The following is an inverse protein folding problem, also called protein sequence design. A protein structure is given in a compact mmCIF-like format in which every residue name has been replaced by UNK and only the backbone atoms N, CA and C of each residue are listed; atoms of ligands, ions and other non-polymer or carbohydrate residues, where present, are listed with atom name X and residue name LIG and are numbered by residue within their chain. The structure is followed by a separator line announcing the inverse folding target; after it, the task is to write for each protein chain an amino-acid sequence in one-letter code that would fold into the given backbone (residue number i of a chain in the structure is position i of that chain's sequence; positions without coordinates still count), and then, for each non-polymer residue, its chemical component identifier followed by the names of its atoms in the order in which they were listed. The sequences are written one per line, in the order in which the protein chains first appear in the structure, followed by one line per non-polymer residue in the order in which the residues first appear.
data_IF_548816952972
#
_entry.id   IF_548816952972
#
_cell.length_a   1.000
_cell.length_b   1.000
_cell.length_c   1.000
_cell.angle_alpha   90.00
_cell.angle_beta   90.00
_cell.angle_gamma   90.00
#
_symmetry.space_group_name_H-M   'P 1'
#
loop_
_entity.id
_entity.type
_entity.pdbx_description
1 polymer ?
#
# COMPACT_ATOMS: atom_id res chain seq x y z
N UNK A 1 8.43 10.25 27.97
CA UNK A 1 9.01 9.87 27.20
C UNK A 1 7.32 9.35 26.54
N UNK A 2 6.53 10.46 25.54
CA UNK A 2 5.29 9.75 25.21
C UNK A 2 4.85 10.31 23.54
N UNK A 3 4.41 9.52 23.12
CA UNK A 3 4.09 9.75 21.43
C UNK A 3 5.35 9.29 20.49
N UNK A 4 5.82 8.34 20.74
CA UNK A 4 6.53 7.65 19.46
C UNK A 4 5.76 6.55 18.46
N UNK A 5 5.27 7.23 17.36
CA UNK A 5 4.87 6.07 16.36
C UNK A 5 5.14 5.39 15.19
N UNK A 6 4.41 4.32 14.89
CA UNK A 6 4.86 4.11 13.25
C UNK A 6 3.66 4.51 12.39
N UNK A 7 3.68 5.39 11.37
CA UNK A 7 2.70 5.68 10.94
C UNK A 7 2.85 4.65 9.67
N UNK A 8 1.88 4.28 9.18
CA UNK A 8 1.51 3.12 8.37
C UNK A 8 0.49 3.87 7.13
N UNK A 9 1.46 4.47 5.90
CA UNK A 9 0.70 5.29 4.93
C UNK A 9 0.36 3.67 3.96
N UNK A 10 -1.01 3.86 3.65
CA UNK A 10 -1.33 2.66 2.63
C UNK A 10 -1.97 3.88 1.47
N UNK A 11 -1.12 2.92 0.40
CA UNK A 11 -1.56 4.34 -0.90
C UNK A 11 -2.47 2.85 -1.80
N UNK A 12 -3.55 3.07 -2.43
CA UNK A 12 -4.05 1.69 -3.12
C UNK A 12 -4.76 0.84 -2.62
N UNK A 13 -5.16 1.30 -1.25
CA UNK A 13 -5.61 0.41 -0.19
C UNK A 13 -6.60 -0.71 -0.58
N UNK A 14 -7.64 0.24 -1.17
CA UNK A 14 -8.28 -1.20 -1.94
C UNK A 14 -9.25 -1.45 -0.95
N UNK A 15 -9.46 -3.25 -0.86
CA UNK A 15 -10.19 -3.40 0.44
C UNK A 15 -9.52 -4.12 1.41
N UNK A 16 -8.55 -3.25 1.89
CA UNK A 16 -7.25 -3.00 2.61
C UNK A 16 -6.76 -4.33 3.23
N UNK A 17 -6.78 -5.17 1.98
CA UNK A 17 -6.14 -6.62 2.37
C UNK A 17 -4.79 -7.32 2.79
N UNK A 18 -3.97 -6.06 2.84
CA UNK A 18 -2.92 -6.19 3.62
C UNK A 18 -2.82 -5.68 5.07
N UNK A 19 -3.33 -4.64 5.34
CA UNK A 19 -3.65 -4.70 6.12
C UNK A 19 -4.86 -5.64 7.29
N UNK A 20 -5.69 -5.85 6.65
CA UNK A 20 -6.42 -7.07 7.12
C UNK A 20 -5.76 -8.05 7.62
N UNK A 21 -4.77 -8.55 6.54
CA UNK A 21 -3.97 -9.94 6.69
C UNK A 21 -3.34 -9.48 7.83
N UNK A 22 -3.31 -8.78 8.71
CA UNK A 22 -2.55 -8.71 9.91
C UNK A 22 -3.62 -8.32 11.07
N UNK A 23 -4.33 -7.55 10.91
CA UNK A 23 -5.28 -6.81 11.86
C UNK A 23 -6.58 -7.04 11.86
N UNK A 24 -7.08 -8.07 10.72
CA UNK A 24 -8.64 -8.41 10.91
C UNK A 24 -8.50 -9.63 11.96
N UNK A 25 -9.91 -9.91 11.95
CA UNK A 25 -9.95 -11.57 13.06
C UNK A 25 -9.62 -12.64 12.51
N UNK A 26 -9.37 -13.95 13.29
CA UNK A 26 -8.58 -15.07 12.94
C UNK A 26 -9.98 -15.73 11.66
N UNK A 27 -10.88 -15.70 11.28
CA UNK A 27 -11.75 -16.43 10.12
C UNK A 27 -11.22 -15.84 8.88
N UNK A 28 -10.97 -14.57 8.67
CA UNK A 28 -10.48 -13.86 7.55
C UNK A 28 -9.60 -14.25 7.25
N UNK A 29 -7.89 -14.63 8.29
CA UNK A 29 -6.76 -14.92 7.96
C UNK A 29 -6.99 -16.39 7.59
N UNK A 30 -7.26 -17.43 8.23
CA UNK A 30 -7.65 -18.82 8.09
C UNK A 30 -8.22 -19.11 6.84
N UNK A 31 -9.49 -18.25 6.22
CA UNK A 31 -9.98 -18.35 5.27
C UNK A 31 -9.22 -17.82 3.72
N UNK A 32 -8.19 -16.89 3.86
CA UNK A 32 -6.81 -16.85 3.25
C UNK A 32 -6.71 -17.71 2.92
N UNK A 33 -5.44 -18.10 4.05
CA UNK A 33 -4.91 -19.85 4.17
C UNK A 33 -5.56 -20.46 3.66
N UNK A 34 -6.49 -20.87 3.63
CA UNK A 34 -7.31 -22.01 2.98
C UNK A 34 -7.57 -21.96 1.51
N UNK A 35 -8.37 -20.71 1.22
CA UNK A 35 -8.28 -20.70 0.02
C UNK A 35 -7.25 -20.50 -0.85
N UNK A 36 -5.52 -20.25 -0.54
CA UNK A 36 -4.67 -20.11 -1.05
C UNK A 36 -3.77 -21.63 -1.00
N UNK A 37 -4.52 -22.75 0.10
CA UNK A 37 -3.90 -24.42 -0.25
C UNK A 37 -4.75 -24.98 -1.20
N UNK A 38 -6.12 -24.61 -1.09
CA UNK A 38 -7.02 -24.65 -2.65
C UNK A 38 -6.50 -24.80 -3.54
N UNK A 39 -6.29 -23.00 -3.91
CA UNK A 39 -5.60 -22.66 -4.95
C UNK A 39 -4.37 -23.70 -5.17
N UNK A 40 -3.70 -23.75 -4.41
CA UNK A 40 -1.96 -24.40 -4.81
C UNK A 40 -2.52 -26.05 -5.05
N UNK A 41 -2.68 -26.72 -4.05
CA UNK A 41 -2.96 -28.11 -3.97
C UNK A 41 -4.33 -28.69 -5.25
N UNK A 42 -5.05 -27.90 -5.33
CA UNK A 42 -6.23 -28.81 -6.48
C UNK A 42 -6.20 -27.96 -7.88
N UNK A 43 -5.56 -26.58 -8.04
CA UNK A 43 -5.40 -25.91 -8.93
C UNK A 43 -4.41 -25.72 -9.34
N UNK A 44 -3.60 -26.10 -8.51
CA UNK A 44 -1.56 -26.24 -8.97
C UNK A 44 -1.44 -24.62 -9.40
N UNK A 45 -2.05 -23.62 -8.83
CA UNK A 45 -1.88 -22.34 -8.90
C UNK A 45 -1.46 -21.69 -7.56
N UNK A 46 0.21 -21.30 -7.85
CA UNK A 46 1.09 -20.86 -6.85
C UNK A 46 1.23 -21.59 -6.00
N UNK A 47 2.58 -21.05 -4.91
CA UNK A 47 2.85 -21.63 -4.26
C UNK A 47 2.14 -21.73 -2.36
N UNK A 48 2.12 -22.62 -1.84
CA UNK A 48 2.07 -22.73 -0.58
C UNK A 48 2.64 -22.47 0.18
N UNK A 49 3.04 -21.86 1.21
CA UNK A 49 3.80 -21.88 2.57
C UNK A 49 3.83 -23.16 3.06
N UNK A 50 5.29 -23.62 3.51
CA UNK A 50 6.22 -24.54 4.69
C UNK A 50 5.56 -24.04 5.77
N UNK A 51 5.51 -25.52 6.50
CA UNK A 51 4.88 -25.61 7.70
C UNK A 51 5.81 -24.53 8.42
N UNK A 52 7.30 -24.13 8.57
CA UNK A 52 7.77 -23.76 9.23
C UNK A 52 7.60 -22.11 9.02
N UNK A 53 7.41 -21.83 7.47
CA UNK A 53 6.50 -20.31 6.75
C UNK A 53 5.31 -20.24 7.95
N UNK A 54 4.42 -21.18 7.79
CA UNK A 54 3.38 -20.41 8.40
C UNK A 54 3.51 -20.45 9.85
N UNK A 55 3.75 -21.27 10.32
CA UNK A 55 4.37 -21.40 12.44
C UNK A 55 5.20 -19.60 12.14
N UNK A 56 6.05 -19.36 11.58
CA UNK A 56 6.23 -18.12 11.58
C UNK A 56 5.78 -16.61 11.18
N UNK A 57 4.98 -17.17 10.20
CA UNK A 57 4.02 -16.20 10.15
C UNK A 57 2.72 -15.96 11.39
N UNK A 58 2.48 -16.95 11.64
CA UNK A 58 1.50 -16.98 12.33
C UNK A 58 2.27 -16.41 14.20
N UNK A 59 2.99 -16.59 14.23
CA UNK A 59 4.20 -16.20 15.91
C UNK A 59 4.19 -14.32 15.21
N UNK A 60 4.20 -14.09 14.18
CA UNK A 60 4.71 -12.64 13.67
C UNK A 60 3.15 -11.92 13.76
N UNK A 61 2.62 -12.36 13.60
CA UNK A 61 1.06 -11.76 13.50
C UNK A 61 0.36 -11.48 14.79
N UNK A 62 0.98 -12.37 15.53
CA UNK A 62 0.68 -12.34 17.03
C UNK A 62 1.03 -11.43 17.48
N UNK A 63 2.14 -11.00 17.26
CA UNK A 63 3.11 -10.08 17.78
C UNK A 63 2.94 -8.59 16.97
N UNK A 64 2.36 -8.45 16.31
CA UNK A 64 1.93 -7.20 15.24
C UNK A 64 0.45 -6.90 16.00
N UNK A 65 -0.21 -7.80 16.51
CA UNK A 65 -1.35 -7.32 16.66
C UNK A 65 -2.24 -6.52 17.98
N UNK A 66 -0.94 -7.64 19.00
CA UNK A 66 -0.38 -7.13 20.75
C UNK A 66 0.22 -5.65 20.24
N UNK A 67 0.85 -5.27 19.38
CA UNK A 67 1.75 -3.83 19.25
C UNK A 67 0.76 -2.85 18.33
N UNK A 68 -0.61 -3.08 18.11
CA UNK A 68 -1.32 -2.61 17.32
C UNK A 68 -1.67 -0.96 17.70
N UNK A 69 -1.22 -0.82 19.08
CA UNK A 69 -1.24 0.51 19.57
C UNK A 69 -0.45 1.59 19.22
N UNK A 70 0.80 1.01 18.80
CA UNK A 70 2.23 1.92 18.32
C UNK A 70 1.59 2.46 16.89
N UNK A 71 1.29 1.80 16.08
CA UNK A 71 0.33 1.72 14.77
C UNK A 71 -0.30 3.43 14.69
N UNK A 72 -0.16 4.18 13.78
CA UNK A 72 -1.16 4.95 13.43
C UNK A 72 -0.87 4.71 11.56
N UNK A 73 -2.74 4.61 11.23
CA UNK A 73 -2.89 4.12 10.39
C UNK A 73 -3.45 5.58 8.85
N UNK A 74 -2.88 5.12 7.87
CA UNK A 74 -3.82 6.39 7.20
C UNK A 74 -3.58 5.62 5.62
N UNK A 75 -4.86 5.78 5.22
CA UNK A 75 -5.49 4.94 3.80
C UNK A 75 -5.65 5.76 2.98
N UNK A 76 -5.02 5.49 1.86
CA UNK A 76 -5.52 6.49 0.37
C UNK A 76 -5.53 5.75 -0.49
N UNK A 77 -6.92 6.34 -1.11
CA UNK A 77 -7.64 5.67 -1.88
C UNK A 77 -9.07 6.50 -2.95
N UNK A 78 -8.45 6.55 -4.43
CA UNK A 78 -8.92 7.38 -5.19
C UNK A 78 -10.31 7.11 -5.42
N UNK A 79 -11.11 5.99 -5.00
CA UNK A 79 -12.30 5.03 -5.51
C UNK A 79 -13.54 5.65 -4.35
N UNK A 80 -14.49 6.34 -4.86
CA UNK A 80 -15.48 7.10 -3.49
C UNK A 80 -15.98 5.32 -2.94
N UNK A 81 -16.46 4.66 -4.16
CA UNK A 81 -16.97 3.46 -3.77
C UNK A 81 -16.45 2.54 -3.41
N UNK A 82 -14.99 2.82 -2.80
CA UNK A 82 -14.29 1.38 -2.11
C UNK A 82 -14.39 1.90 -0.59
N UNK A 83 -14.31 3.01 -0.67
CA UNK A 83 -13.83 4.19 0.62
C UNK A 83 -14.56 3.91 1.74
N UNK A 84 -16.31 3.59 1.14
CA UNK A 84 -17.28 3.53 1.95
C UNK A 84 -17.53 1.70 2.73
N UNK A 85 -15.59 1.12 2.30
CA UNK A 85 -15.83 0.41 3.06
C UNK A 85 -15.81 -0.12 4.50
N UNK A 86 -16.04 -0.76 5.49
CA UNK A 86 -15.72 -0.58 7.00
C UNK A 86 -14.36 -0.94 7.04
N UNK A 87 -13.56 -1.03 6.65
CA UNK A 87 -12.24 -1.13 6.38
C UNK A 87 -10.94 0.13 6.58
N UNK A 88 -11.97 0.95 6.19
CA UNK A 88 -11.71 2.66 5.99
C UNK A 88 -11.64 3.06 7.27
N UNK A 89 -13.00 2.74 8.34
CA UNK A 89 -13.54 3.26 9.62
C UNK A 89 -12.48 2.47 10.68
N UNK A 90 -11.28 1.77 10.36
CA UNK A 90 -10.02 1.25 11.33
C UNK A 90 -9.48 2.26 11.00
N UNK A 91 -8.87 3.41 10.12
CA UNK A 91 -7.63 4.02 10.16
C UNK A 91 -7.66 5.48 10.86
N UNK A 92 -6.82 5.51 11.03
CA UNK A 92 -6.36 7.11 11.74
C UNK A 92 -7.07 8.24 11.00
N UNK A 93 -6.12 8.34 10.06
CA UNK A 93 -6.90 9.08 8.56
C UNK A 93 -6.81 8.25 7.25
N UNK A 94 -7.90 8.96 6.79
CA UNK A 94 -8.92 8.42 5.17
C UNK A 94 -8.75 9.37 4.42
N UNK A 95 -7.90 9.65 3.27
CA UNK A 95 -8.25 9.98 2.24
C UNK A 95 -8.96 9.57 0.61
N UNK A 96 -9.64 10.36 0.64
CA UNK A 96 -10.44 10.00 -0.75
C UNK A 96 -9.68 11.13 -2.02
N UNK A 97 -8.45 10.49 -2.76
CA UNK A 97 -7.78 10.90 -3.70
C UNK A 97 -6.45 9.87 -4.30
N UNK A 98 -6.34 10.18 -5.59
CA UNK A 98 -5.41 9.39 -6.56
C UNK A 98 -4.10 10.19 -6.27
N UNK A 99 -2.64 9.87 -5.80
CA UNK A 99 -1.21 10.08 -6.12
C UNK A 99 -0.70 10.20 -6.74
N UNK A 100 -0.55 11.16 -8.01
CA UNK A 100 -0.36 10.55 -9.00
C UNK A 100 0.22 12.16 -9.81
N UNK A 101 1.36 12.14 -11.20
CA UNK A 101 2.16 13.24 -11.48
C UNK A 101 0.87 14.02 -12.39
N UNK A 102 0.39 15.25 -12.14
CA UNK A 102 0.19 16.42 -12.56
C UNK A 102 1.45 17.88 -12.40
N UNK A 103 2.09 17.71 -13.01
CA UNK A 103 3.56 18.32 -12.83
C UNK A 103 3.25 19.87 -12.09
N UNK A 104 2.23 20.56 -13.01
CA UNK A 104 1.79 21.89 -12.17
C UNK A 104 0.45 22.22 -11.66
N UNK A 105 -0.41 21.29 -11.05
CA UNK A 105 -1.59 21.65 -10.73
C UNK A 105 -1.31 21.28 -9.18
N UNK A 106 -1.86 21.99 -8.19
CA UNK A 106 -1.77 21.58 -6.87
C UNK A 106 -3.21 20.66 -6.91
N UNK A 107 -3.82 20.81 -7.40
CA UNK A 107 -5.26 19.74 -7.24
C UNK A 107 -5.87 19.72 -8.57
N UNK A 108 -6.43 18.53 -8.96
CA UNK A 108 -6.95 18.91 -10.56
C UNK A 108 -8.05 17.30 -9.86
N UNK A 109 -8.86 17.55 -10.51
CA UNK A 109 -10.45 16.97 -10.91
C UNK A 109 -10.10 15.77 -12.29
N UNK A 110 -10.00 14.19 -11.84
CA UNK A 110 -9.38 13.67 -13.14
C UNK A 110 -10.08 12.53 -13.47
N UNK A 111 -9.77 11.14 -14.36
CA UNK A 111 -10.57 10.06 -14.14
C UNK A 111 -9.73 8.92 -13.81
N UNK A 112 -10.47 7.77 -12.77
CA UNK A 112 -10.32 6.94 -12.40
C UNK A 112 -10.85 5.79 -13.38
N UNK A 113 -9.99 5.24 -14.34
CA UNK A 113 -11.09 4.47 -15.35
C UNK A 113 -10.86 3.27 -14.91
N UNK A 114 -12.10 2.34 -15.43
CA UNK A 114 -12.60 0.99 -14.85
C UNK A 114 -11.87 -0.23 -15.94
N UNK A 115 -11.25 -1.16 -15.09
CA UNK A 115 -10.73 -2.36 -15.82
C UNK A 115 -12.30 -3.18 -15.96
N UNK A 116 -12.55 -3.55 -16.76
CA UNK A 116 -13.30 -4.75 -17.04
C UNK A 116 -14.84 -4.24 -16.88
N UNK A 117 -14.70 -3.06 -17.03
CA UNK A 117 -16.40 -1.82 -16.37
C UNK A 117 -16.95 -2.77 -15.09
N UNK A 118 -15.74 -3.00 -14.04
CA UNK A 118 -15.41 -3.43 -12.75
C UNK A 118 -15.18 -2.37 -12.34
N UNK A 119 -16.35 -1.29 -11.46
CA UNK A 119 -16.04 0.21 -10.74
C UNK A 119 -15.13 -0.06 -9.56
N UNK A 120 -15.30 -1.25 -8.71
CA UNK A 120 -14.23 -1.45 -7.56
C UNK A 120 -13.59 -1.94 -7.82
N UNK A 121 -12.56 -2.78 -8.99
CA UNK A 121 -11.69 -3.02 -9.24
C UNK A 121 -10.57 -2.67 -8.84
N UNK A 122 -9.50 -3.52 -8.13
CA UNK A 122 -8.34 -3.03 -8.01
C UNK A 122 -7.39 -2.15 -8.78
N UNK A 123 -7.29 -2.96 -10.23
CA UNK A 123 -7.04 -2.49 -11.34
C UNK A 123 -7.18 -1.29 -11.99
N UNK A 124 -8.56 -0.45 -11.26
CA UNK A 124 -8.72 0.79 -11.67
C UNK A 124 -7.52 2.06 -11.73
N UNK A 125 -7.06 2.70 -12.81
CA UNK A 125 -5.97 3.40 -13.05
C UNK A 125 -6.24 4.77 -13.05
N UNK A 126 -5.68 5.67 -13.25
CA UNK A 126 -5.39 7.17 -13.53
C UNK A 126 -4.96 7.36 -14.93
N UNK A 127 -4.57 6.44 -15.53
CA UNK A 127 -3.54 6.32 -16.90
C UNK A 127 -4.18 4.86 -17.66
N UNK A 128 -4.03 5.94 -18.69
CA UNK A 128 -5.43 5.28 -19.79
C UNK A 128 -4.49 4.25 -20.51
N UNK A 129 -2.93 3.59 -20.10
CA UNK A 129 -2.40 2.95 -20.83
C UNK A 129 -1.94 1.85 -20.80
N UNK A 130 -3.74 1.20 -19.61
CA UNK A 130 -3.79 -0.18 -19.07
C UNK A 130 -4.59 -0.61 -20.18
N UNK A 131 -4.08 -1.84 -20.74
CA UNK A 131 -4.88 -3.25 -21.78
C UNK A 131 -6.05 -3.31 -20.78
N UNK A 132 -7.12 -3.30 -21.34
CA UNK A 132 -8.63 -3.36 -21.10
C UNK A 132 -9.56 -2.40 -20.26
N UNK A 133 -9.22 -0.81 -20.49
CA UNK A 133 -9.57 -0.04 -19.73
C UNK A 133 -10.47 0.63 -20.66
N UNK A 134 -11.97 0.34 -20.43
CA UNK A 134 -12.96 2.03 -21.25
C UNK A 134 -12.45 3.11 -20.78
N UNK A 135 -12.40 3.99 -21.83
CA UNK A 135 -12.05 5.45 -21.71
C UNK A 135 -13.56 5.80 -21.64
N UNK A 136 -14.67 5.05 -21.60
CA UNK A 136 -15.70 5.97 -21.51
C UNK A 136 -16.39 5.29 -20.45
N UNK A 137 -15.68 4.77 -19.42
CA UNK A 137 -16.00 4.39 -18.23
C UNK A 137 -14.85 4.70 -17.30
N UNK A 138 -15.24 5.59 -16.06
CA UNK A 138 -14.59 5.79 -15.07
C UNK A 138 -15.37 6.54 -14.15
N UNK A 139 -15.09 6.54 -12.89
CA UNK A 139 -14.92 7.13 -11.57
C UNK A 139 -14.32 8.47 -11.34
N UNK A 140 -15.28 9.73 -11.62
CA UNK A 140 -14.18 11.07 -11.27
C UNK A 140 -13.90 10.98 -9.82
N UNK A 141 -12.24 11.66 -9.65
CA UNK A 141 -11.45 11.55 -8.55
C UNK A 141 -10.97 12.64 -8.44
N UNK A 142 -10.48 12.67 -6.74
CA UNK A 142 -9.62 14.06 -6.74
C UNK A 142 -8.17 13.21 -7.49
N UNK A 143 -7.28 13.97 -8.00
CA UNK A 143 -5.85 13.70 -8.15
C UNK A 143 -4.89 15.00 -7.67
N UNK A 144 -4.02 14.61 -6.80
CA UNK A 144 -3.00 15.45 -5.90
C UNK A 144 -1.67 15.04 -5.99
N UNK A 145 -1.43 16.22 -6.63
CA UNK A 145 0.55 16.07 -6.36
C UNK A 145 1.23 14.80 -5.14
N UNK A 146 1.81 14.11 -5.65
CA UNK A 146 2.35 13.56 -4.41
C UNK A 146 3.65 13.92 -3.06
N UNK A 147 4.25 15.45 -3.88
CA UNK A 147 5.06 15.92 -2.80
C UNK A 147 4.42 17.13 -2.12
N UNK A 148 3.02 17.72 -2.82
CA UNK A 148 2.52 18.94 -2.20
C UNK A 148 1.77 17.79 -1.25
N UNK A 149 0.92 16.68 -1.13
CA UNK A 149 0.44 15.73 -0.24
C UNK A 149 1.12 15.47 0.97
N UNK A 150 2.31 15.26 0.21
CA UNK A 150 3.31 14.86 1.81
C UNK A 150 3.82 15.90 2.50
N UNK A 151 3.89 17.14 1.91
CA UNK A 151 4.60 18.48 2.60
C UNK A 151 3.22 19.13 3.56
N UNK A 152 2.22 18.85 2.93
CA UNK A 152 1.10 19.16 4.01
C UNK A 152 0.75 18.22 5.10
N UNK A 153 0.54 16.89 4.85
CA UNK A 153 0.85 16.03 5.77
C UNK A 153 1.65 15.61 6.80
N UNK A 154 3.42 16.06 6.37
CA UNK A 154 4.11 16.40 7.02
C UNK A 154 4.06 17.00 8.40
N UNK A 155 3.67 18.38 7.79
CA UNK A 155 3.30 19.00 8.39
C UNK A 155 2.43 19.05 9.88
N UNK A 156 1.10 18.53 9.43
CA UNK A 156 0.03 17.87 10.14
C UNK A 156 0.99 16.88 11.25
N UNK A 157 1.32 16.02 10.69
CA UNK A 157 2.16 14.40 11.63
C UNK A 157 3.33 15.20 12.54
N UNK A 158 4.06 15.96 12.25
CA UNK A 158 4.78 16.86 12.71
C UNK A 158 4.11 17.91 13.86
N UNK A 159 3.15 17.84 14.04
CA UNK A 159 2.14 18.63 15.08
C UNK A 159 1.59 17.63 15.93
N UNK A 160 1.36 16.14 15.61
CA UNK A 160 0.54 15.36 16.55
C UNK A 160 1.57 14.85 17.10
N UNK A 161 2.83 14.44 16.36
CA UNK A 161 3.98 13.32 17.21
C UNK A 161 5.48 13.67 17.36
N UNK A 162 5.51 13.84 18.36
CA UNK A 162 7.39 14.20 18.50
C UNK A 162 8.13 13.65 17.96
N UNK A 163 7.97 12.45 17.81
CA UNK A 163 8.50 11.38 16.71
C UNK A 163 8.09 10.22 16.06
N UNK A 164 8.24 9.83 14.85
CA UNK A 164 7.55 8.93 14.25
C UNK A 164 8.60 8.26 13.04
N UNK A 165 8.42 7.43 12.66
CA UNK A 165 9.09 6.73 11.72
C UNK A 165 7.60 5.87 10.71
N UNK A 166 7.83 6.57 9.61
CA UNK A 166 6.60 5.66 8.44
C UNK A 166 7.54 4.44 7.29
N UNK A 167 6.25 3.42 7.77
CA UNK A 167 5.99 2.49 7.07
C UNK A 167 5.41 3.04 5.76
N UNK A 168 5.74 2.91 4.55
CA UNK A 168 4.94 3.11 3.15
C UNK A 168 4.26 1.84 2.02
N UNK A 169 3.34 1.62 2.12
CA UNK A 169 2.73 0.54 1.54
C UNK A 169 2.50 0.83 0.49
N UNK A 170 2.21 0.47 -0.91
CA UNK A 170 2.13 0.89 -2.07
C UNK A 170 1.44 -0.39 -2.95
N UNK A 171 -0.17 -0.12 -3.52
CA UNK A 171 -0.56 -0.56 -4.85
C UNK A 171 -1.62 0.52 -5.43
N UNK A 172 -0.66 1.06 -6.25
CA UNK A 172 -1.24 2.38 -6.61
C UNK A 172 -0.81 2.09 -8.63
N UNK A 173 -1.17 1.25 -9.11
CA UNK A 173 -1.24 0.95 -10.84
C UNK A 173 -0.42 1.97 -11.52
N UNK A 174 0.51 1.97 -11.39
CA UNK A 174 1.75 2.64 -11.68
C UNK A 174 2.39 3.99 -11.71
N UNK A 175 1.49 4.37 -10.05
CA UNK A 175 2.53 5.68 -9.41
C UNK A 175 3.25 5.57 -8.49
N UNK A 176 3.62 4.15 -8.29
CA UNK A 176 4.22 4.28 -7.27
C UNK A 176 5.76 5.05 -7.27
N UNK A 177 6.54 4.88 -8.22
CA UNK A 177 7.29 5.46 -8.43
C UNK A 177 7.46 7.04 -8.14
N UNK A 178 6.65 7.70 -8.53
CA UNK A 178 6.47 9.11 -8.38
C UNK A 178 6.37 9.23 -7.04
N UNK A 179 5.16 8.19 -6.15
CA UNK A 179 4.74 8.47 -4.59
C UNK A 179 6.04 8.01 -4.00
N UNK A 180 7.42 7.41 -4.15
CA UNK A 180 8.21 7.31 -3.64
C UNK A 180 8.84 8.10 -3.62
N UNK A 181 9.71 8.79 -4.57
CA UNK A 181 10.25 9.96 -4.82
C UNK A 181 9.80 11.25 -4.07
N UNK A 182 8.86 11.09 -4.19
CA UNK A 182 7.98 12.39 -3.67
C UNK A 182 8.07 12.63 -1.73
N UNK A 183 7.54 11.29 -1.51
CA UNK A 183 7.37 10.80 0.10
C UNK A 183 9.01 10.82 0.36
N UNK A 184 9.76 10.00 -0.11
CA UNK A 184 11.03 9.95 0.98
C UNK A 184 11.87 11.64 0.84
N UNK A 185 11.85 12.39 -0.47
CA UNK A 185 12.21 13.77 -0.61
C UNK A 185 11.27 14.60 0.51
N UNK A 186 10.55 14.29 1.06
CA UNK A 186 9.44 15.28 1.85
C UNK A 186 10.25 14.67 3.52
N UNK A 187 9.97 13.69 3.53
CA UNK A 187 9.68 12.91 5.22
C UNK A 187 11.89 12.34 5.08
N UNK A 188 12.55 12.31 4.56
CA UNK A 188 13.64 11.92 4.59
C UNK A 188 13.84 11.25 5.21
N UNK A 189 14.83 11.22 6.73
CA UNK A 189 15.08 9.89 7.20
C UNK A 189 13.98 9.17 8.21
N UNK A 190 12.30 9.62 8.15
CA UNK A 190 11.46 9.37 8.54
C UNK A 190 11.06 8.00 7.69
N UNK A 191 11.09 8.36 6.24
CA UNK A 191 10.97 6.93 5.63
C UNK A 191 11.86 6.20 5.41
N UNK A 192 11.98 4.85 6.03
CA UNK A 192 12.55 4.12 5.97
C UNK A 192 12.64 2.83 4.88
N UNK A 193 11.02 2.52 5.17
CA UNK A 193 10.68 0.77 4.70
C UNK A 193 9.53 1.27 3.25
N UNK A 194 9.84 0.48 2.77
CA UNK A 194 8.49 0.30 1.33
C UNK A 194 7.85 -0.76 1.81
N UNK A 195 6.91 -1.33 1.02
CA UNK A 195 6.09 -2.61 1.18
C UNK A 195 4.98 -2.32 -0.28
N UNK A 196 4.84 -3.76 -0.66
CA UNK A 196 3.59 -3.66 -2.05
C UNK A 196 4.27 -4.50 -3.04
N UNK A 197 3.50 -4.35 -4.18
CA UNK A 197 3.67 -4.90 -5.52
C UNK A 197 4.33 -3.55 -5.98
N UNK A 198 5.88 -3.27 -6.75
CA UNK A 198 5.99 -2.61 -7.35
C UNK A 198 6.32 -2.67 -8.87
N UNK A 199 5.95 -3.93 -9.35
CA UNK A 199 5.49 -4.87 -10.88
C UNK A 199 4.69 -3.51 -11.67
N UNK A 200 3.80 -3.16 -11.09
CA UNK A 200 3.43 -1.85 -12.07
C UNK A 200 3.89 -1.13 -12.96
N UNK A 201 4.65 -0.75 -11.72
CA UNK A 201 5.62 0.59 -12.68
C UNK A 201 5.96 0.30 -13.92
N UNK A 202 7.02 -1.19 -14.21
CA UNK A 202 7.21 -1.47 -15.05
C UNK A 202 6.24 -2.08 -16.20
N UNK A 203 5.53 -2.50 -15.74
CA UNK A 203 3.95 -2.39 -17.01
C UNK A 203 2.93 -1.54 -17.44
N UNK A 204 3.31 -0.11 -16.93
CA UNK A 204 2.57 1.05 -16.68
C UNK A 204 3.68 2.19 -17.71
N UNK A 205 4.91 1.90 -16.94
CA UNK A 205 6.07 2.76 -17.53
C UNK A 205 7.32 2.67 -17.96
N UNK A 206 7.17 1.05 -18.33
CA UNK A 206 8.47 0.16 -19.01
C UNK A 206 9.80 0.32 -18.19
N UNK A 207 10.74 -0.50 -18.40
CA UNK A 207 11.31 -0.94 -18.30
C UNK A 207 12.63 0.17 -17.41
N UNK A 208 12.30 1.47 -18.05
CA UNK A 208 13.45 2.42 -17.95
C UNK A 208 12.86 2.89 -16.67
N UNK A 209 11.59 3.19 -16.39
CA UNK A 209 11.17 3.77 -15.05
C UNK A 209 11.33 2.64 -13.89
N UNK A 210 10.77 1.52 -14.08
CA UNK A 210 11.21 0.12 -13.06
C UNK A 210 12.74 0.16 -12.68
N UNK A 211 13.45 0.56 -13.14
CA UNK A 211 15.13 0.20 -12.76
C UNK A 211 15.52 1.35 -12.02
N UNK A 212 14.83 2.71 -12.82
CA UNK A 212 15.27 4.29 -11.86
C UNK A 212 15.00 3.88 -11.21
N UNK A 213 13.37 3.51 -10.80
CA UNK A 213 12.90 3.27 -9.61
C UNK A 213 13.52 2.48 -8.51
N UNK A 214 14.24 1.39 -8.75
CA UNK A 214 14.80 0.42 -8.09
C UNK A 214 16.31 0.85 -7.60
N UNK A 215 16.86 1.79 -8.75
CA UNK A 215 17.72 2.13 -8.52
C UNK A 215 18.42 3.20 -7.28
N UNK A 216 16.94 3.97 -7.22
CA UNK A 216 16.35 4.67 -6.12
C UNK A 216 16.48 4.68 -5.10
N UNK A 217 15.73 3.46 -4.91
CA UNK A 217 15.58 2.64 -3.84
C UNK A 217 16.83 2.15 -2.81
N UNK A 218 17.75 1.96 -3.95
CA UNK A 218 19.20 1.34 -3.31
C UNK A 218 19.94 2.50 -3.26
N UNK A 219 19.73 3.65 -3.89
CA UNK A 219 20.44 4.96 -3.35
C UNK A 219 19.78 5.79 -2.29
N UNK A 220 18.90 5.13 -1.94
CA UNK A 220 18.37 6.33 -0.74
C UNK A 220 17.99 5.18 0.52
N UNK A 221 18.78 3.94 0.68
CA UNK A 221 18.95 3.09 1.69
C UNK A 221 17.24 2.42 2.13
N UNK A 222 16.30 2.68 1.01
CA UNK A 222 15.13 2.52 1.17
C UNK A 222 14.84 0.95 1.66
N UNK A 223 14.51 -0.01 2.40
CA UNK A 223 14.08 -1.22 2.67
C UNK A 223 13.06 -1.56 2.39
N UNK A 224 13.07 -2.29 0.93
CA UNK A 224 11.84 -3.10 0.30
C UNK A 224 11.75 -4.21 0.25
N UNK A 225 10.34 -4.81 1.14
CA UNK A 225 9.76 -6.13 1.21
C UNK A 225 8.18 -5.91 0.16
N UNK A 226 8.12 -6.67 -0.79
CA UNK A 226 7.01 -7.19 -1.41
C UNK A 226 5.92 -7.85 -0.47
N UNK A 227 4.84 -6.89 -0.73
CA UNK A 227 3.67 -7.03 0.22
C UNK A 227 2.38 -7.19 -0.14
N UNK A 228 1.79 -8.09 -0.95
CA UNK A 228 0.28 -8.14 -1.54
C UNK A 228 -0.90 -8.92 -0.83
N UNK A 229 -1.85 -9.05 -1.43
CA UNK A 229 -3.15 -9.67 -0.74
C UNK A 229 -2.68 -11.37 -1.24
N UNK A 230 -1.39 -11.60 -2.02
CA UNK A 230 -0.69 -12.85 -2.07
C UNK A 230 -0.07 -13.51 -0.77
N UNK A 231 -0.72 -14.43 0.22
CA UNK A 231 0.09 -14.97 0.92
C UNK A 231 1.28 -15.38 1.56
N UNK A 232 2.05 -15.65 0.03
CA UNK A 232 3.42 -16.26 0.14
C UNK A 232 4.57 -14.72 0.46
N UNK A 233 3.75 -13.59 0.23
CA UNK A 233 4.57 -12.45 0.57
C UNK A 233 4.30 -11.94 2.12
N UNK A 234 3.28 -12.43 2.81
CA UNK A 234 3.09 -11.78 3.35
C UNK A 234 4.42 -12.60 5.15
N UNK A 235 4.66 -14.17 5.26
CA UNK A 235 5.79 -14.42 6.33
C UNK A 235 7.41 -13.32 6.12
N UNK A 236 7.63 -12.78 4.90
CA UNK A 236 8.91 -11.92 4.86
C UNK A 236 8.20 -10.59 5.52
N UNK A 237 7.04 -10.19 5.25
CA UNK A 237 6.46 -8.85 5.61
C UNK A 237 6.48 -8.77 6.65
N UNK A 238 5.39 -9.02 7.81
CA UNK A 238 5.28 -9.43 8.52
C UNK A 238 6.12 -9.70 9.88
N UNK A 239 7.45 -10.67 9.86
CA UNK A 239 8.52 -10.44 9.78
C UNK A 239 9.72 -9.13 10.04
N UNK A 240 9.42 -8.60 8.67
CA UNK A 240 10.39 -6.93 8.53
C UNK A 240 9.12 -5.84 9.57
N UNK A 241 8.31 -5.81 9.64
CA UNK A 241 7.01 -5.11 10.29
C UNK A 241 7.36 -5.13 11.83
N UNK A 242 7.56 -6.84 12.79
CA UNK A 242 7.81 -6.92 13.85
C UNK A 242 9.15 -6.29 13.99
N UNK A 243 10.55 -6.20 13.01
CA UNK A 243 11.52 -5.55 13.31
C UNK A 243 11.50 -3.93 13.45
N UNK A 244 11.00 -3.38 13.07
CA UNK A 244 10.37 -2.01 12.92
C UNK A 244 10.23 -1.62 14.14
N UNK A 245 9.34 -2.62 14.92
CA UNK A 245 8.62 -2.16 16.42
C UNK A 245 9.33 -2.40 17.27
N UNK A 246 10.10 -3.72 17.13
CA UNK A 246 10.96 -4.18 18.32
C UNK A 246 12.29 -3.14 18.33
#
# INVERSE_FOLDING_TARGET
MKNSKLIWIDIGTHFGQEYKSIFSNQTYFAWKLFRRFIGSKVFSKGKFLKISELAELFKNRKALRKNKNIFYFTFIEANPKIIAMKVYSEANDVFCLALGQNKIKKFSVGKLYHVDRNETSQGNSIYKTKTNVNINNFTTCVIQNPFLFATEYKGYLDELFSNYKIILRLNCEGSEDDIIYALKNCFQEKLKYVFGSLKDVKTVKGDKAFQKMMSFIQEKELSYVDFSSSVETWPKAFKKINQIIN
#
